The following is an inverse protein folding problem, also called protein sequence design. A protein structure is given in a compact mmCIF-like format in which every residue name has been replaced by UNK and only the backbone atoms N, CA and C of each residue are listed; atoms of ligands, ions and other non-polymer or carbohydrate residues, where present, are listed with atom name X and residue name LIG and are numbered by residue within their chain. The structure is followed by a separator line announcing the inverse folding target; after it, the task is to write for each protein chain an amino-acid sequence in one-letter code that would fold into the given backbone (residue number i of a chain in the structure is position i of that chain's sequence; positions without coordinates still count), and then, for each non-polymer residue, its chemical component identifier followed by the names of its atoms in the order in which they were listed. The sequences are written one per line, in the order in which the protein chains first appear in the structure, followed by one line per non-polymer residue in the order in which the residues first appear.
data_IF_964496856916
#
_entry.id   IF_964496856916
#
_cell.length_a   1.000
_cell.length_b   1.000
_cell.length_c   1.000
_cell.angle_alpha   90.00
_cell.angle_beta   90.00
_cell.angle_gamma   90.00
#
_symmetry.space_group_name_H-M   'P 1'
#
loop_
_entity.id
_entity.type
_entity.pdbx_description
1 polymer ?
#
# COMPACT_ATOMS: atom_id res chain seq x y z
N UNK A 1 5.89 -6.31 3.53
CA UNK A 1 4.11 -6.19 3.44
C UNK A 1 3.77 -5.48 5.19
N UNK A 2 4.03 -5.58 5.96
CA UNK A 2 3.93 -5.36 7.22
C UNK A 2 4.10 -4.04 7.52
N UNK A 3 5.50 -3.48 7.08
CA UNK A 3 5.79 -2.51 6.86
C UNK A 3 4.71 -1.30 6.07
N UNK A 4 3.78 -1.71 5.09
CA UNK A 4 3.01 -0.92 4.83
C UNK A 4 1.71 -1.08 5.81
N UNK A 5 1.91 -1.19 6.88
CA UNK A 5 0.64 -1.48 8.03
C UNK A 5 0.01 -2.66 8.34
N UNK A 6 -0.37 -3.25 9.48
CA UNK A 6 -1.03 -4.34 9.83
C UNK A 6 -2.33 -4.56 8.73
N UNK A 7 -2.97 -4.22 8.04
CA UNK A 7 -3.78 -3.84 7.47
C UNK A 7 -3.79 -4.67 6.13
N UNK A 8 -2.59 -3.62 5.93
CA UNK A 8 -2.28 -3.88 4.67
C UNK A 8 -1.74 -5.77 4.26
N UNK A 9 -0.65 -6.15 5.48
CA UNK A 9 -0.90 -7.59 5.47
C UNK A 9 -1.84 -8.38 5.48
N UNK A 10 -2.73 -8.65 6.16
CA UNK A 10 -3.68 -8.95 6.15
C UNK A 10 -4.96 -8.92 4.75
N UNK A 11 -4.73 -7.94 4.39
CA UNK A 11 -5.58 -7.65 2.91
C UNK A 11 -4.78 -8.37 2.00
N UNK A 12 -3.33 -8.14 1.52
CA UNK A 12 -2.18 -9.23 0.63
C UNK A 12 -2.38 -10.24 1.00
N UNK A 13 -2.15 -11.11 2.43
CA UNK A 13 -2.34 -12.46 2.36
C UNK A 13 -3.48 -13.04 2.14
N UNK A 14 -4.90 -12.55 2.51
CA UNK A 14 -5.93 -12.95 2.40
C UNK A 14 -6.63 -12.68 0.74
N UNK A 15 -6.24 -11.75 -0.02
CA UNK A 15 -5.86 -11.89 -1.68
C UNK A 15 -5.36 -12.84 -1.97
N UNK A 16 -3.83 -12.88 -1.69
CA UNK A 16 -3.18 -14.20 -2.51
C UNK A 16 -3.34 -15.10 -1.91
N UNK A 17 -4.07 -15.67 -1.08
CA UNK A 17 -4.61 -16.87 -0.40
C UNK A 17 -5.56 -17.29 -1.62
N UNK A 18 -6.96 -16.63 -1.01
CA UNK A 18 -7.66 -17.05 -2.31
C UNK A 18 -7.92 -16.65 -3.66
N UNK A 19 -7.23 -15.77 -4.17
CA UNK A 19 -6.84 -15.53 -5.88
C UNK A 19 -5.67 -16.39 -6.18
N UNK A 20 -5.20 -16.42 -5.14
CA UNK A 20 -3.71 -17.46 -5.93
C UNK A 20 -4.39 -18.93 -5.96
N UNK A 21 -4.69 -19.40 -4.59
CA UNK A 21 -5.41 -20.39 -4.61
C UNK A 21 -6.41 -20.90 -5.03
N UNK A 22 -7.29 -20.03 -5.46
CA UNK A 22 -8.45 -20.93 -6.25
C UNK A 22 -7.66 -20.50 -8.17
N UNK A 23 -7.15 -19.59 -8.38
CA UNK A 23 -6.06 -20.37 -10.11
C UNK A 23 -5.27 -21.51 -10.06
N UNK A 24 -4.59 -21.74 -8.55
CA UNK A 24 -3.99 -22.95 -8.58
C UNK A 24 -4.81 -24.18 -8.58
N UNK A 25 -6.43 -23.75 -7.84
CA UNK A 25 -6.99 -24.74 -7.70
C UNK A 25 -7.83 -24.96 -9.16
N UNK A 26 -8.23 -24.49 -10.17
CA UNK A 26 -8.48 -24.36 -11.07
C UNK A 26 -7.27 -25.12 -12.36
N UNK A 27 -6.71 -24.64 -12.34
CA UNK A 27 -5.29 -25.03 -12.87
C UNK A 27 -4.07 -25.87 -12.60
N UNK A 28 -4.56 -26.79 -11.73
CA UNK A 28 -3.35 -27.15 -11.15
C UNK A 28 -3.40 -28.86 -11.14
N UNK A 29 -2.52 -29.57 -11.14
CA UNK A 29 -2.60 -30.62 -11.67
C UNK A 29 -3.11 -32.02 -10.52
N UNK A 30 -4.11 -32.75 -11.40
CA UNK A 30 -5.01 -33.60 -9.90
C UNK A 30 -3.80 -34.66 -9.37
N UNK A 31 -3.40 -34.93 -8.03
CA UNK A 31 -2.40 -35.65 -7.26
C UNK A 31 -1.33 -34.81 -6.92
N UNK A 32 -1.14 -33.20 -6.96
CA UNK A 32 -0.24 -32.63 -6.19
C UNK A 32 -0.29 -32.13 -4.89
N UNK A 33 0.23 -31.72 -4.05
CA UNK A 33 -0.03 -31.03 -2.78
C UNK A 33 -0.21 -29.79 -3.11
N UNK A 34 -1.26 -28.94 -3.03
CA UNK A 34 -1.65 -27.65 -4.19
C UNK A 34 -1.57 -26.60 -3.26
N UNK A 35 -2.01 -26.64 -1.49
CA UNK A 35 -2.14 -25.99 -0.55
C UNK A 35 -0.75 -25.38 0.16
N UNK A 36 -0.29 -24.79 -0.35
CA UNK A 36 1.19 -24.30 0.34
C UNK A 36 1.04 -22.67 0.52
N UNK A 37 1.62 -22.53 1.68
CA UNK A 37 1.49 -21.00 2.27
C UNK A 37 2.74 -20.39 1.29
N UNK A 38 3.58 -21.06 0.24
CA UNK A 38 4.99 -20.76 -0.23
C UNK A 38 4.25 -20.16 -1.16
N UNK A 39 2.77 -20.28 -2.01
CA UNK A 39 2.24 -19.67 -3.13
C UNK A 39 1.74 -17.99 -2.33
N UNK A 40 1.41 -17.73 -1.41
CA UNK A 40 1.19 -16.39 -0.60
C UNK A 40 2.59 -16.09 -0.53
N UNK A 41 3.77 -17.07 -0.08
CA UNK A 41 4.96 -15.81 -0.18
C UNK A 41 5.59 -15.17 -1.34
N UNK A 42 5.33 -15.90 -2.45
CA UNK A 42 5.08 -15.92 -3.93
C UNK A 42 4.50 -14.18 -4.27
N UNK A 43 3.52 -14.15 -3.87
CA UNK A 43 2.78 -13.35 -3.89
C UNK A 43 3.21 -12.03 -2.77
N UNK A 44 3.71 -12.47 -2.00
CA UNK A 44 4.20 -10.86 -0.85
C UNK A 44 5.70 -10.21 -1.87
N UNK A 45 6.08 -11.38 -2.44
CA UNK A 45 7.57 -11.05 -3.06
C UNK A 45 6.95 -9.91 -4.19
N UNK A 46 6.05 -10.91 -5.03
CA UNK A 46 5.70 -9.95 -6.12
C UNK A 46 4.98 -8.44 -5.73
N UNK A 47 4.09 -8.17 -4.73
CA UNK A 47 3.78 -7.19 -3.84
C UNK A 47 4.59 -6.21 -3.80
N UNK A 48 5.81 -7.23 -3.53
CA UNK A 48 6.95 -6.41 -2.87
C UNK A 48 7.67 -5.48 -4.34
N UNK A 49 8.32 -6.43 -5.04
CA UNK A 49 8.96 -6.11 -6.12
C UNK A 49 7.82 -4.64 -7.06
N UNK A 50 6.50 -5.04 -6.96
CA UNK A 50 5.90 -4.26 -7.82
C UNK A 50 5.44 -2.79 -7.21
N UNK A 51 5.33 -2.45 -5.88
CA UNK A 51 5.29 -1.77 -4.76
C UNK A 51 6.61 -1.02 -5.44
N UNK A 52 7.68 -1.54 -5.20
CA UNK A 52 9.11 -0.22 -5.51
C UNK A 52 8.48 0.41 -6.56
N UNK A 53 7.93 -0.15 -7.98
CA UNK A 53 7.75 0.45 -8.89
C UNK A 53 6.71 1.79 -8.98
N UNK A 54 5.49 1.46 -8.33
CA UNK A 54 4.39 2.19 -8.13
C UNK A 54 4.13 2.92 -7.23
N UNK A 55 4.50 2.89 -5.60
CA UNK A 55 4.78 3.64 -4.51
C UNK A 55 5.99 4.36 -5.10
N UNK A 56 4.99 5.83 -4.53
CA UNK A 56 5.67 7.02 -4.94
C UNK A 56 5.02 8.41 -3.71
N UNK A 57 6.10 8.85 -3.28
CA UNK A 57 7.47 8.62 -3.14
C UNK A 57 7.86 7.17 -2.97
N UNK A 58 9.25 6.77 -3.75
CA UNK A 58 9.45 5.07 -3.02
C UNK A 58 10.04 5.27 -1.31
N UNK A 59 9.49 4.16 -1.05
CA UNK A 59 9.99 4.01 0.72
C UNK A 59 11.19 2.95 0.85
N UNK A 60 11.86 3.65 1.58
CA UNK A 60 13.27 3.01 1.77
C UNK A 60 13.20 1.55 2.29
N UNK A 61 11.99 1.84 2.93
CA UNK A 61 11.37 0.43 3.90
C UNK A 61 10.82 -0.13 3.44
N UNK A 62 10.47 -0.47 1.73
CA UNK A 62 9.53 -1.23 0.64
C UNK A 62 10.71 -1.85 0.20
N UNK A 63 11.96 -0.97 -0.18
CA UNK A 63 13.01 -1.41 -0.90
C UNK A 63 14.35 -2.65 -0.45
N UNK A 64 14.05 -1.98 1.22
CA UNK A 64 15.00 -3.11 2.33
C UNK A 64 14.47 -4.44 2.35
N UNK A 65 13.20 -4.42 2.66
CA UNK A 65 12.19 -5.72 2.36
C UNK A 65 12.30 -6.35 1.67
N UNK A 66 12.45 -5.83 0.16
CA UNK A 66 12.86 -6.60 -1.18
C UNK A 66 14.14 -7.46 -1.61
N UNK A 67 14.79 -6.33 -0.90
CA UNK A 67 16.36 -7.15 -0.95
C UNK A 67 16.14 -7.88 0.19
N UNK A 68 15.77 -7.65 0.97
CA UNK A 68 16.12 -8.94 2.30
C UNK A 68 14.90 -10.00 1.83
N UNK A 69 13.88 -10.01 1.07
CA UNK A 69 13.36 -10.92 0.57
C UNK A 69 13.95 -11.84 -0.77
N UNK A 70 14.42 -11.21 -1.52
CA UNK A 70 15.97 -11.74 -2.98
C UNK A 70 16.79 -12.47 -1.68
N UNK A 71 17.59 -11.66 -0.83
CA UNK A 71 18.78 -12.54 -0.25
C UNK A 71 18.49 -13.49 0.58
N UNK A 72 17.27 -13.60 1.39
CA UNK A 72 17.11 -14.99 2.06
C UNK A 72 16.00 -16.11 0.75
N UNK A 73 15.17 -15.48 0.04
CA UNK A 73 14.32 -16.72 -0.50
C UNK A 73 15.08 -16.27 -2.27
N UNK A 74 15.56 -15.72 -2.77
CA UNK A 74 16.00 -15.40 -4.02
C UNK A 74 16.45 -16.74 -4.75
N UNK A 75 17.14 -17.44 -4.21
CA UNK A 75 17.61 -18.36 -4.90
C UNK A 75 16.38 -20.12 -4.89
N UNK A 76 15.59 -19.90 -3.73
CA UNK A 76 14.50 -20.56 -3.62
C UNK A 76 13.65 -20.60 -4.72
N UNK A 77 13.52 -19.08 -5.14
CA UNK A 77 12.42 -18.07 -5.60
C UNK A 77 12.49 -18.56 -7.02
N UNK A 78 14.06 -18.85 -7.68
CA UNK A 78 14.59 -18.98 -8.96
C UNK A 78 14.37 -20.45 -9.18
N UNK A 79 15.11 -21.34 -8.14
CA UNK A 79 14.77 -22.33 -8.16
C UNK A 79 13.66 -23.36 -8.46
N UNK A 80 12.49 -22.69 -7.70
CA UNK A 80 11.10 -23.45 -7.71
C UNK A 80 10.27 -22.88 -9.20
N UNK A 81 11.05 -21.72 -9.66
CA UNK A 81 10.25 -20.95 -10.82
C UNK A 81 10.74 -21.88 -11.66
N UNK A 82 12.17 -22.62 -11.62
CA UNK A 82 12.47 -23.12 -13.15
C UNK A 82 12.74 -24.23 -13.03
N UNK A 83 13.15 -25.21 -11.88
CA UNK A 83 12.89 -26.08 -11.58
C UNK A 83 11.77 -27.46 -11.08
N UNK A 84 10.96 -28.08 -11.80
CA UNK A 84 9.70 -28.41 -11.73
C UNK A 84 10.60 -29.65 -10.79
N UNK A 85 9.70 -29.45 -9.64
CA UNK A 85 9.82 -30.82 -8.45
C UNK A 85 8.82 -31.13 -8.52
N UNK A 86 8.27 -32.65 -8.52
CA UNK A 86 7.59 -33.73 -8.37
C UNK A 86 6.55 -33.46 -7.72
N UNK A 87 7.06 -32.55 -6.17
CA UNK A 87 6.32 -32.85 -4.95
C UNK A 87 5.31 -31.33 -4.74
N UNK A 88 5.60 -30.28 -5.71
CA UNK A 88 5.02 -28.85 -5.04
C UNK A 88 5.47 -28.36 -6.58
N UNK A 89 4.02 -27.90 -6.80
CA UNK A 89 3.25 -27.51 -8.30
C UNK A 89 4.11 -26.00 -8.23
N UNK A 90 5.41 -25.81 -9.32
CA UNK A 90 5.64 -24.43 -9.55
C UNK A 90 4.07 -23.60 -9.86
N UNK A 91 3.02 -24.40 -10.10
CA UNK A 91 1.82 -24.00 -10.72
C UNK A 91 1.81 -22.43 -9.61
N UNK A 92 1.66 -23.25 -8.38
CA UNK A 92 1.63 -22.34 -7.12
C UNK A 92 2.41 -20.89 -7.63
N UNK A 93 3.46 -21.36 -7.08
CA UNK A 93 4.55 -20.37 -6.97
C UNK A 93 3.65 -19.33 -8.74
N UNK A 94 4.12 -19.47 -9.54
CA UNK A 94 3.46 -18.87 -10.36
C UNK A 94 1.99 -17.95 -10.25
N UNK A 95 1.12 -18.60 -10.03
CA UNK A 95 -0.58 -17.94 -9.45
C UNK A 95 -0.34 -17.55 -8.10
N UNK A 96 0.71 -17.88 -7.35
CA UNK A 96 1.03 -16.87 -6.70
C UNK A 96 1.33 -15.60 -6.76
N UNK A 97 2.47 -15.42 -7.39
CA UNK A 97 3.21 -14.49 -8.24
C UNK A 97 2.06 -13.33 -8.62
N UNK A 98 1.56 -14.09 -9.69
CA UNK A 98 0.57 -13.18 -10.41
C UNK A 98 -0.57 -12.51 -9.36
N UNK A 99 -1.24 -13.33 -8.39
CA UNK A 99 -1.68 -12.82 -7.25
C UNK A 99 -1.58 -11.48 -6.94
N UNK A 100 -0.47 -11.43 -6.60
CA UNK A 100 0.31 -10.78 -5.64
C UNK A 100 0.82 -9.34 -6.90
N UNK A 101 1.16 -9.88 -7.98
CA UNK A 101 1.16 -8.71 -8.64
C UNK A 101 0.12 -8.00 -9.27
N UNK A 102 -1.22 -8.51 -9.56
CA UNK A 102 -2.60 -7.81 -9.52
C UNK A 102 -2.71 -7.28 -8.18
N UNK A 103 -2.88 -7.94 -6.80
CA UNK A 103 -3.26 -6.96 -5.93
C UNK A 103 -2.16 -6.13 -5.50
N UNK A 104 -0.86 -5.23 -6.02
CA UNK A 104 -0.24 -4.23 -6.44
C UNK A 104 -0.27 -2.89 -7.54
N UNK A 105 -0.89 -3.77 -7.96
CA UNK A 105 -1.55 -3.10 -9.22
C UNK A 105 -3.33 -2.28 -9.16
N UNK A 106 -3.63 -3.05 -8.21
CA UNK A 106 -5.14 -2.71 -7.67
C UNK A 106 -4.70 -1.85 -6.64
N UNK A 107 -3.64 -2.16 -5.96
CA UNK A 107 -3.86 -1.13 -4.59
C UNK A 107 -3.41 -0.11 -4.84
N UNK A 108 -2.24 0.30 -5.70
CA UNK A 108 -1.94 1.30 -5.84
C UNK A 108 -2.42 2.25 -6.92
N UNK A 109 -2.94 1.24 -7.63
CA UNK A 109 -3.46 2.27 -9.53
C UNK A 109 -4.93 2.70 -8.95
N UNK A 110 -5.65 2.10 -8.02
CA UNK A 110 -7.28 2.24 -7.83
C UNK A 110 -7.45 2.52 -6.23
N UNK A 111 -7.15 1.45 -5.41
CA UNK A 111 -7.63 1.54 -4.51
C UNK A 111 -6.93 2.52 -3.29
N UNK A 112 -5.87 2.83 -3.38
CA UNK A 112 -5.09 4.37 -2.88
C UNK A 112 -5.99 5.86 -3.45
N UNK A 113 -6.48 5.36 -4.59
CA UNK A 113 -6.94 6.78 -4.99
C UNK A 113 -8.83 7.31 -4.52
N UNK A 114 -9.05 6.15 -3.45
CA UNK A 114 -10.32 5.70 -3.41
C UNK A 114 -10.13 6.59 -2.08
N UNK A 115 -11.00 7.87 -1.66
CA UNK A 115 -11.33 8.04 -0.09
C UNK A 115 -11.64 7.29 0.97
N UNK A 116 -12.69 6.96 0.40
CA UNK A 116 -13.32 5.50 1.28
C UNK A 116 -12.12 4.61 2.02
N UNK A 117 -11.76 3.80 0.87
CA UNK A 117 -10.12 3.03 0.87
C UNK A 117 -9.27 3.37 1.88
N UNK A 118 -8.75 4.91 1.79
CA UNK A 118 -7.78 5.74 2.44
C UNK A 118 -8.31 5.53 3.78
N UNK A 119 -9.19 5.91 4.46
CA UNK A 119 -9.86 6.25 5.64
C UNK A 119 -10.18 4.66 6.08
N UNK A 120 -10.24 3.92 5.10
CA UNK A 120 -10.40 2.28 5.76
C UNK A 120 -8.81 1.82 6.28
N UNK A 121 -8.12 2.22 5.70
CA UNK A 121 -6.98 1.93 6.07
C UNK A 121 -6.22 2.81 6.86
N UNK A 122 -6.76 3.96 7.53
CA UNK A 122 -5.94 5.06 8.61
C UNK A 122 -4.96 5.45 7.92
N UNK A 123 -5.18 5.97 6.50
CA UNK A 123 -4.20 6.69 5.78
C UNK A 123 -5.15 8.47 5.78
N UNK A 124 -5.15 9.63 6.74
CA UNK A 124 -5.40 10.49 7.45
C UNK A 124 -5.42 11.19 5.85
N UNK A 125 -6.16 12.03 5.63
CA UNK A 125 -6.69 12.95 4.75
C UNK A 125 -5.56 13.93 4.63
N UNK A 126 -4.76 14.17 3.54
CA UNK A 126 -4.46 15.59 3.42
C UNK A 126 -5.00 16.71 3.78
N UNK A 127 -4.10 17.47 4.41
CA UNK A 127 -5.04 18.72 5.29
C UNK A 127 -5.57 19.62 4.04
N UNK A 128 -5.49 19.49 2.79
CA UNK A 128 -6.18 20.01 2.37
C UNK A 128 -7.33 20.11 1.41
N UNK A 129 -8.12 18.27 1.85
CA UNK A 129 -9.14 17.92 1.07
C UNK A 129 -10.40 19.01 1.88
N UNK A 130 -10.36 19.64 2.40
CA UNK A 130 -11.60 20.49 2.95
C UNK A 130 -11.94 21.32 2.52
N UNK A 131 -13.30 21.35 1.73
CA UNK A 131 -13.66 22.28 0.99
C UNK A 131 -13.61 23.68 1.49
N UNK A 132 -12.84 24.74 0.92
CA UNK A 132 -12.54 25.79 1.34
C UNK A 132 -13.89 26.63 0.68
N UNK A 133 -14.84 26.63 1.61
CA UNK A 133 -16.16 27.41 1.69
C UNK A 133 -16.09 28.31 3.43
N UNK A 134 -15.38 29.51 3.39
CA UNK A 134 -15.64 30.18 3.81
C UNK A 134 -14.09 30.88 3.72
N UNK A 135 -14.47 32.39 2.90
CA UNK A 135 -15.16 33.16 2.92
C UNK A 135 -15.23 34.38 4.32
N UNK A 136 -14.05 35.04 3.96
CA UNK A 136 -13.63 36.07 5.00
C UNK A 136 -12.87 37.16 4.38
N UNK A 137 -13.60 38.00 3.36
CA UNK A 137 -13.49 39.39 2.90
C UNK A 137 -11.82 39.99 3.36
N UNK A 138 -10.54 39.68 2.96
CA UNK A 138 -9.44 40.87 3.00
C UNK A 138 -9.84 41.73 2.04
N UNK A 139 -10.80 43.10 2.11
CA UNK A 139 -10.89 44.52 1.98
C UNK A 139 -9.42 44.94 2.13
N UNK A 140 -8.43 45.12 0.86
CA UNK A 140 -7.47 46.12 1.33
C UNK A 140 -8.03 47.29 1.38
N UNK A 141 -7.48 48.07 3.04
CA UNK A 141 -7.75 49.34 3.13
C UNK A 141 -6.25 49.89 3.15
N UNK A 142 -5.58 50.77 2.05
CA UNK A 142 -4.19 51.26 2.35
C UNK A 142 -4.58 52.73 2.09
N UNK A 143 -4.03 53.22 3.13
CA UNK A 143 -3.51 54.85 3.63
C UNK A 143 -4.53 55.60 4.84
N UNK A 144 -3.36 55.97 4.98
CA UNK A 144 -3.39 57.69 5.77
C UNK A 144 -2.85 57.67 6.92
N UNK A 145 -2.09 59.10 6.83
CA UNK A 145 -0.05 58.66 7.67
C UNK A 145 -0.60 58.88 9.13
N UNK A 146 0.23 59.12 9.79
CA UNK A 146 0.30 59.92 11.38
C UNK A 146 0.56 59.14 12.60
N UNK A 147 1.67 59.37 13.27
CA UNK A 147 2.04 58.21 13.97
C UNK A 147 1.50 58.15 15.31
N UNK A 148 1.61 57.21 15.91
CA UNK A 148 1.47 57.12 17.16
C UNK A 148 1.78 55.33 18.06
N UNK A 149 2.61 54.99 18.56
CA UNK A 149 2.70 53.81 18.92
C UNK A 149 1.15 53.23 19.67
N UNK A 150 1.00 52.07 19.44
CA UNK A 150 -0.31 51.52 19.91
C UNK A 150 -0.27 49.79 20.09
N UNK A 151 0.49 50.04 21.34
CA UNK A 151 0.64 48.42 22.09
C UNK A 151 -0.92 48.01 22.14
N UNK A 152 -0.84 46.78 21.69
CA UNK A 152 -2.49 45.91 21.66
C UNK A 152 -2.03 45.06 22.51
N UNK A 153 -2.69 44.57 23.68
CA UNK A 153 -2.55 43.65 24.42
C UNK A 153 -4.18 42.81 24.21
N UNK A 154 -4.07 41.56 24.54
CA UNK A 154 -4.66 40.69 24.12
C UNK A 154 -6.48 40.86 24.92
N UNK A 155 -7.66 40.45 24.53
CA UNK A 155 -8.67 40.61 25.22
C UNK A 155 -9.40 39.14 24.97
N UNK A 156 -9.02 38.56 25.90
CA UNK A 156 -9.75 37.32 26.40
C UNK A 156 -10.95 37.65 26.92
N UNK A 157 -12.33 36.97 25.92
CA UNK A 157 -13.58 36.57 25.97
C UNK A 157 -13.62 35.09 26.25
N UNK A 158 -13.47 34.41 27.73
CA UNK A 158 -14.46 33.77 28.43
C UNK A 158 -15.79 34.05 28.03
N UNK A 159 -16.39 32.69 27.60
CA UNK A 159 -18.12 32.30 28.01
C UNK A 159 -19.06 32.85 27.12
N UNK A 160 -19.34 31.15 26.91
CA UNK A 160 -20.77 31.03 26.27
C UNK A 160 -21.00 29.92 26.47
#
# INVERSE_FOLDING_TARGET
VLVHGRRMFFLTYLWCATLGGFMTWLMGRPNTNHVGLSGVIFGFFAFLLFAVFWQRPIQIKTVVSLLIAILIYGGSMISGALIPNFAVSWESHLFGFISGGLWALLYFRFLLRNERFRNFMGLEPSEGALPQTGGGEMQQQQQGGGGTTAVAYPVAQNGG
#
